data_IF_920127578691
#
_entry.id   IF_920127578691
#
_cell.length_a   1.000
_cell.length_b   1.000
_cell.length_c   1.000
_cell.angle_alpha   90.00
_cell.angle_beta   90.00
_cell.angle_gamma   90.00
#
_symmetry.space_group_name_H-M   'P 1'
#
loop_
_entity.id
_entity.type
_entity.pdbx_description
1 polymer ?
#
# COMPACT_ATOMS: atom_id res chain seq x y z
N UNK A 1 -1.51 75.32 -14.96
CA UNK A 1 -0.49 74.18 -15.40
C UNK A 1 0.40 73.96 -15.24
N UNK A 2 0.72 73.17 -14.88
CA UNK A 2 1.07 71.56 -15.28
C UNK A 2 1.35 70.84 -13.94
N UNK A 3 1.12 69.84 -13.20
CA UNK A 3 1.24 68.93 -12.54
C UNK A 3 2.41 67.71 -13.20
N UNK A 4 3.62 68.05 -13.57
CA UNK A 4 4.30 67.05 -14.13
C UNK A 4 5.45 66.77 -12.86
N UNK A 5 5.03 66.22 -12.36
CA UNK A 5 5.91 65.49 -11.36
C UNK A 5 5.84 64.50 -10.74
N UNK A 6 4.54 63.95 -11.10
CA UNK A 6 3.94 62.15 -10.27
C UNK A 6 3.45 61.36 -11.02
N UNK A 7 4.26 61.22 -12.42
CA UNK A 7 4.29 59.70 -13.03
C UNK A 7 5.53 59.42 -13.80
N UNK A 8 6.36 58.96 -13.11
CA UNK A 8 7.76 58.12 -13.19
C UNK A 8 8.35 56.88 -12.15
N UNK A 9 7.32 56.51 -11.04
CA UNK A 9 7.44 55.69 -9.57
C UNK A 9 6.80 54.80 -10.28
N UNK A 10 5.76 54.36 -10.70
CA UNK A 10 4.80 53.32 -10.94
C UNK A 10 4.65 51.92 -12.35
N UNK A 11 6.27 51.58 -12.26
CA UNK A 11 5.86 50.99 -13.68
C UNK A 11 7.59 49.96 -13.38
N UNK A 12 7.48 49.59 -12.39
CA UNK A 12 8.69 48.31 -12.54
C UNK A 12 8.50 48.05 -10.80
N UNK A 13 7.24 46.72 -10.43
CA UNK A 13 7.57 46.22 -9.44
C UNK A 13 6.27 45.18 -9.90
N UNK A 14 6.59 44.17 -11.05
CA UNK A 14 5.76 43.29 -11.56
C UNK A 14 6.33 42.23 -12.15
N UNK A 15 7.54 41.68 -11.41
CA UNK A 15 8.12 40.47 -11.82
C UNK A 15 9.08 39.73 -11.01
N UNK A 16 8.52 38.42 -10.73
CA UNK A 16 9.33 37.54 -9.71
C UNK A 16 8.68 37.31 -8.68
N UNK A 17 7.58 36.82 -8.80
CA UNK A 17 7.12 36.14 -6.92
C UNK A 17 6.21 34.71 -7.57
N UNK A 18 6.08 34.10 -8.42
CA UNK A 18 6.03 32.82 -8.62
C UNK A 18 7.36 31.94 -8.06
N UNK A 19 6.95 32.22 -6.60
CA UNK A 19 7.06 30.73 -6.00
C UNK A 19 6.78 29.73 -6.07
N UNK A 20 7.10 28.86 -7.50
CA UNK A 20 7.03 27.51 -7.12
C UNK A 20 7.21 27.11 -6.01
N UNK A 21 6.00 26.77 -5.00
CA UNK A 21 6.24 25.86 -3.70
C UNK A 21 6.96 24.97 -4.33
N UNK A 22 8.33 24.25 -4.24
CA UNK A 22 9.05 23.16 -4.36
C UNK A 22 8.62 22.74 -3.22
N UNK A 23 7.39 21.85 -3.98
CA UNK A 23 6.94 20.87 -3.12
C UNK A 23 8.27 19.62 -2.57
N UNK A 24 9.19 20.01 -1.59
CA UNK A 24 9.85 19.29 -1.26
C UNK A 24 9.27 17.70 -0.53
N UNK A 25 8.52 17.28 -1.71
CA UNK A 25 8.46 15.74 -1.21
C UNK A 25 9.62 14.56 -1.21
N UNK A 26 10.39 14.90 -0.05
CA UNK A 26 11.42 13.99 -0.40
C UNK A 26 10.99 12.64 0.20
N UNK A 27 11.29 12.18 -1.60
CA UNK A 27 10.78 11.06 -2.05
C UNK A 27 12.51 10.18 -1.40
N UNK A 28 11.72 9.20 -0.42
CA UNK A 28 12.97 8.26 -0.05
C UNK A 28 13.99 8.06 -0.86
N UNK A 29 15.22 7.78 -0.97
CA UNK A 29 16.13 7.46 -1.36
C UNK A 29 15.85 6.24 -1.77
N UNK A 30 16.52 5.31 -2.64
CA UNK A 30 16.67 3.76 -2.60
C UNK A 30 17.25 3.15 -1.25
N UNK A 31 18.37 4.16 -0.78
CA UNK A 31 18.88 3.57 0.52
C UNK A 31 18.02 4.06 1.52
N UNK A 32 17.19 5.16 1.99
CA UNK A 32 16.15 5.09 2.16
C UNK A 32 14.81 4.01 2.63
N UNK A 33 14.22 3.92 1.47
CA UNK A 33 13.55 2.72 1.24
C UNK A 33 13.95 1.42 1.81
N UNK A 34 15.35 0.92 1.14
CA UNK A 34 16.11 -0.39 2.03
C UNK A 34 16.22 -0.34 2.88
N UNK A 35 16.59 0.14 3.96
CA UNK A 35 16.33 0.51 5.04
C UNK A 35 15.04 0.09 6.12
N UNK A 36 14.10 1.08 5.19
CA UNK A 36 12.68 0.88 5.97
C UNK A 36 12.01 -0.85 5.67
N UNK A 37 12.17 -0.94 4.61
CA UNK A 37 12.59 -2.35 4.43
C UNK A 37 13.10 -3.55 5.11
N UNK A 38 14.44 -3.28 5.43
CA UNK A 38 15.10 -3.60 5.90
C UNK A 38 14.77 -4.11 8.25
N UNK A 39 14.07 -2.89 8.42
CA UNK A 39 13.23 -2.84 9.75
C UNK A 39 12.28 -3.16 9.63
N UNK A 40 11.52 -3.50 8.46
CA UNK A 40 9.84 -4.04 8.54
C UNK A 40 9.94 -5.39 8.61
N UNK A 41 10.94 -6.11 7.70
CA UNK A 41 10.89 -7.76 7.73
C UNK A 41 11.16 -8.09 9.02
N UNK A 42 12.10 -7.56 9.82
CA UNK A 42 12.40 -8.00 11.41
C UNK A 42 10.85 -7.97 12.44
N UNK A 43 10.14 -7.11 12.50
CA UNK A 43 8.89 -6.81 13.05
C UNK A 43 8.31 -8.21 13.07
N UNK A 44 7.75 -8.16 14.50
CA UNK A 44 6.09 -9.65 14.31
C UNK A 44 5.01 -8.81 14.10
N UNK A 45 4.73 -8.62 12.90
CA UNK A 45 3.51 -7.96 11.93
C UNK A 45 2.15 -8.29 12.43
N UNK A 46 1.99 -9.85 13.24
CA UNK A 46 1.05 -10.72 13.84
C UNK A 46 0.82 -10.83 15.21
N UNK A 47 1.27 -9.64 15.88
CA UNK A 47 0.98 -9.69 17.45
C UNK A 47 -0.04 -8.64 17.64
N UNK A 48 -0.83 -9.33 18.67
CA UNK A 48 -2.09 -8.44 19.35
C UNK A 48 -1.68 -6.94 19.43
N UNK A 49 -2.45 -6.03 18.94
CA UNK A 49 -2.09 -4.03 19.34
C UNK A 49 -3.14 -4.10 20.38
N UNK A 50 -3.24 -4.85 21.24
CA UNK A 50 -3.66 -4.26 22.18
C UNK A 50 -4.52 -3.95 22.47
N UNK A 51 -5.62 -3.96 21.31
CA UNK A 51 -7.26 -3.49 21.20
C UNK A 51 -8.22 -4.37 20.68
N UNK A 52 -8.40 -4.54 19.30
CA UNK A 52 -9.41 -5.23 18.60
C UNK A 52 -8.62 -6.61 18.17
N UNK A 53 -7.27 -6.37 17.76
CA UNK A 53 -6.82 -7.60 17.02
C UNK A 53 -5.90 -8.30 17.82
N UNK A 54 -6.43 -9.25 18.04
CA UNK A 54 -6.13 -10.31 19.05
C UNK A 54 -4.36 -10.92 18.74
N UNK A 55 -4.32 -10.97 17.44
CA UNK A 55 -2.76 -11.81 17.20
C UNK A 55 -3.24 -12.98 16.40
N UNK A 56 -2.15 -13.34 15.87
CA UNK A 56 -2.23 -14.76 15.29
C UNK A 56 -1.96 -15.89 16.69
N UNK A 57 -3.15 -16.81 16.90
CA UNK A 57 -2.45 -17.52 17.98
C UNK A 57 -1.87 -18.88 17.89
N UNK A 58 -2.21 -19.49 16.26
CA UNK A 58 -0.98 -20.61 16.31
C UNK A 58 0.18 -19.88 15.88
N UNK A 59 1.50 -20.29 16.29
CA UNK A 59 2.56 -20.02 16.57
C UNK A 59 3.55 -20.80 14.89
N UNK A 60 2.85 -21.47 14.74
CA UNK A 60 3.55 -22.18 13.26
C UNK A 60 3.21 -21.08 12.28
N UNK A 61 1.43 -20.84 12.00
CA UNK A 61 0.98 -19.74 11.16
C UNK A 61 1.33 -18.67 11.42
N UNK A 62 1.56 -18.03 12.84
CA UNK A 62 2.19 -16.57 12.27
C UNK A 62 3.63 -16.57 12.29
N UNK A 63 4.56 -17.85 12.57
CA UNK A 63 6.07 -18.19 11.78
C UNK A 63 6.17 -17.76 10.01
N UNK A 64 4.97 -18.61 9.93
CA UNK A 64 4.31 -19.25 8.12
C UNK A 64 4.35 -17.33 7.71
N UNK A 65 3.32 -16.69 8.84
CA UNK A 65 2.84 -15.25 7.79
C UNK A 65 4.12 -14.39 8.00
N UNK A 66 4.52 -14.25 9.00
CA UNK A 66 6.04 -13.49 9.09
C UNK A 66 7.23 -13.82 8.28
N UNK A 67 7.07 -14.99 7.81
CA UNK A 67 8.27 -15.45 6.75
C UNK A 67 7.81 -14.90 5.45
N UNK A 68 6.17 -14.77 5.12
CA UNK A 68 5.99 -14.43 3.55
C UNK A 68 6.15 -13.07 3.56
N UNK A 69 5.93 -12.28 4.71
CA UNK A 69 6.58 -10.53 5.03
C UNK A 69 7.85 -10.54 4.31
N UNK A 70 8.57 -11.47 5.21
CA UNK A 70 9.79 -11.25 5.16
C UNK A 70 10.48 -11.41 3.55
N UNK A 71 10.05 -12.47 2.99
CA UNK A 71 10.09 -12.32 1.35
C UNK A 71 9.50 -11.96 0.73
N UNK A 72 8.27 -11.07 0.85
CA UNK A 72 8.41 -9.99 0.00
C UNK A 72 9.29 -8.81 0.33
N UNK A 73 9.44 -8.15 1.22
CA UNK A 73 10.38 -7.46 1.69
C UNK A 73 11.71 -7.33 1.02
N UNK A 74 12.40 -9.02 1.28
CA UNK A 74 13.56 -8.36 0.02
C UNK A 74 13.32 -8.69 -1.13
N UNK A 75 12.47 -9.25 -1.81
CA UNK A 75 11.74 -9.23 -3.04
C UNK A 75 11.92 -7.44 -3.26
N UNK A 76 11.27 -6.70 -2.92
CA UNK A 76 11.93 -5.29 -2.76
C UNK A 76 13.03 -4.72 -2.79
N UNK A 77 13.45 -5.15 -1.91
CA UNK A 77 15.13 -4.63 -1.07
C UNK A 77 16.01 -5.08 -2.98
N UNK A 78 15.55 -6.43 -3.15
CA UNK A 78 16.49 -6.62 -4.45
C UNK A 78 15.60 -5.44 -5.81
N UNK A 79 14.88 -5.54 -5.65
CA UNK A 79 14.38 -4.71 -6.75
C UNK A 79 15.25 -3.29 -6.40
N UNK A 80 15.50 -2.52 -5.93
CA UNK A 80 15.71 -1.17 -5.19
C UNK A 80 17.16 -1.43 -5.39
N UNK A 81 17.98 -2.39 -5.43
CA UNK A 81 19.56 -2.70 -5.60
C UNK A 81 20.05 -2.73 -6.60
N UNK A 82 19.17 -3.02 -7.64
CA UNK A 82 19.45 -3.21 -9.31
C UNK A 82 18.57 -2.60 -10.14
N UNK A 83 17.90 -1.21 -9.58
CA UNK A 83 17.13 -0.65 -10.32
C UNK A 83 16.92 0.71 -9.39
N UNK A 84 17.74 1.87 -9.68
CA UNK A 84 18.12 3.31 -9.48
C UNK A 84 16.52 3.87 -9.62
N UNK A 85 15.17 3.51 -10.33
CA UNK A 85 14.08 4.17 -10.31
C UNK A 85 13.27 2.81 -10.96
N UNK A 86 12.59 2.06 -9.91
CA UNK A 86 11.89 0.90 -10.05
C UNK A 86 10.52 1.24 -10.49
N UNK A 87 9.65 0.91 -11.51
CA UNK A 87 8.76 1.30 -12.12
C UNK A 87 7.24 0.79 -11.43
N UNK A 88 6.41 1.70 -11.11
CA UNK A 88 5.32 1.39 -10.91
C UNK A 88 5.10 -0.45 -10.87
N UNK A 89 4.67 -0.73 -12.37
CA UNK A 89 4.62 -2.24 -12.54
C UNK A 89 5.49 -3.27 -12.04
N UNK A 90 6.75 -3.03 -12.09
CA UNK A 90 7.28 -3.99 -11.05
C UNK A 90 7.65 -3.60 -9.48
N UNK A 91 7.29 -2.62 -9.06
CA UNK A 91 6.42 -3.04 -7.59
C UNK A 91 5.26 -3.59 -7.62
N UNK A 92 4.16 -3.23 -7.66
CA UNK A 92 3.06 -3.89 -7.84
C UNK A 92 2.93 -5.39 -8.65
N UNK A 93 3.90 -5.71 -9.49
CA UNK A 93 4.24 -7.24 -9.28
C UNK A 93 4.78 -7.63 -8.21
N UNK A 94 5.50 -7.09 -7.29
CA UNK A 94 6.54 -8.18 -5.75
C UNK A 94 5.34 -7.65 -4.96
N UNK A 95 3.86 -7.02 -4.92
CA UNK A 95 2.70 -6.86 -4.12
C UNK A 95 2.01 -8.05 -4.18
N UNK A 96 1.97 -8.26 -5.63
CA UNK A 96 1.16 -9.09 -6.00
C UNK A 96 1.74 -10.14 -6.11
N UNK A 97 2.72 -11.04 -6.84
CA UNK A 97 3.77 -12.47 -5.97
C UNK A 97 3.74 -12.57 -4.95
N UNK A 98 4.04 -11.26 -3.44
CA UNK A 98 4.23 -11.42 -2.57
C UNK A 98 2.53 -11.74 -1.51
N UNK A 99 1.60 -10.95 -1.47
CA UNK A 99 0.14 -11.67 -1.06
C UNK A 99 -0.36 -12.82 -0.96
N UNK A 100 0.12 -13.21 -2.79
CA UNK A 100 -0.91 -14.47 -3.46
C UNK A 100 0.37 -15.43 -2.90
N UNK A 101 1.61 -15.56 -1.92
CA UNK A 101 2.04 -16.71 -1.53
C UNK A 101 1.12 -17.36 0.06
N UNK A 102 0.20 -16.26 0.13
CA UNK A 102 -0.89 -16.67 1.38
C UNK A 102 -2.08 -17.00 1.06
N UNK A 103 -2.54 -18.15 1.54
CA UNK A 103 -3.98 -18.46 0.57
C UNK A 103 -4.87 -18.03 1.77
N UNK A 104 -5.88 -17.02 1.04
CA UNK A 104 -6.82 -16.23 1.72
C UNK A 104 -7.79 -17.22 2.82
N UNK A 105 -8.40 -18.41 2.02
CA UNK A 105 -9.34 -19.38 2.81
C UNK A 105 -8.00 -20.10 4.12
N UNK A 106 -7.16 -19.89 3.96
CA UNK A 106 -6.16 -20.46 5.22
C UNK A 106 -6.77 -19.48 6.62
N UNK A 107 -7.49 -18.52 6.34
CA UNK A 107 -7.35 -17.72 6.94
C UNK A 107 -8.95 -16.98 7.99
N UNK A 108 -8.76 -16.89 9.02
CA UNK A 108 -9.86 -16.08 9.71
C UNK A 108 -9.89 -14.75 9.03
N UNK A 109 -11.61 -14.26 9.33
CA UNK A 109 -11.48 -12.38 8.34
C UNK A 109 -10.62 -11.45 9.54
N UNK A 110 -10.09 -11.55 10.38
CA UNK A 110 -9.28 -10.73 11.42
C UNK A 110 -7.75 -10.95 10.47
N UNK A 111 -7.50 -12.24 10.80
CA UNK A 111 -5.90 -12.34 10.29
C UNK A 111 -5.99 -12.01 8.57
N UNK A 112 -6.51 -12.06 7.67
CA UNK A 112 -6.82 -11.66 6.42
C UNK A 112 -6.47 -9.66 6.29
N UNK A 113 -8.04 -9.53 7.44
CA UNK A 113 -7.52 -7.90 7.62
C UNK A 113 -5.93 -7.52 7.61
N UNK A 114 -5.29 -8.18 8.73
CA UNK A 114 -3.97 -7.98 9.33
C UNK A 114 -3.25 -8.37 8.30
N UNK A 115 -3.32 -9.13 7.71
CA UNK A 115 -2.23 -9.30 6.57
C UNK A 115 -2.87 -8.18 5.28
N UNK A 116 -3.69 -8.17 4.64
CA UNK A 116 -3.69 -7.23 4.28
C UNK A 116 -3.16 -5.95 4.34
N UNK A 117 -3.77 -5.13 5.52
CA UNK A 117 -2.96 -3.84 6.14
C UNK A 117 -1.33 -3.93 6.44
N UNK A 118 -0.90 -5.42 6.57
CA UNK A 118 0.54 -5.51 6.88
C UNK A 118 1.25 -5.49 5.30
N UNK A 119 0.57 -5.30 3.99
CA UNK A 119 1.04 -5.61 2.78
C UNK A 119 0.72 -3.67 2.26
N UNK A 120 -0.46 -2.80 3.02
CA UNK A 120 -0.39 -1.60 3.14
C UNK A 120 1.21 -0.79 3.17
N UNK A 121 1.55 -1.51 4.37
CA UNK A 121 2.92 -0.61 4.42
C UNK A 121 3.98 -0.99 3.37
N UNK A 122 3.64 -1.85 2.60
CA UNK A 122 4.86 -2.13 1.28
C UNK A 122 4.56 -0.50 0.62
N UNK A 123 3.50 -0.07 0.03
CA UNK A 123 2.86 1.09 -0.59
C UNK A 123 3.79 2.00 0.02
N UNK A 124 3.26 2.43 1.45
CA UNK A 124 4.17 3.24 1.93
C UNK A 124 5.43 3.65 1.88
N UNK A 125 6.05 2.43 2.17
CA UNK A 125 7.41 2.51 1.91
C UNK A 125 8.17 2.67 1.13
N UNK A 126 7.02 1.88 -0.09
CA UNK A 126 7.54 1.90 -1.55
C UNK A 126 7.41 3.15 -2.56
N UNK A 127 6.32 3.81 -1.51
CA UNK A 127 5.75 5.12 -2.46
C UNK A 127 4.82 4.84 -3.47
N UNK A 128 4.18 3.70 -3.39
CA UNK A 128 2.85 3.40 -4.44
C UNK A 128 1.72 3.98 -3.79
N UNK A 129 0.89 4.67 -4.50
CA UNK A 129 0.04 5.43 -4.06
C UNK A 129 -1.41 4.41 -4.29
N UNK A 130 -1.41 2.92 -4.27
CA UNK A 130 -2.07 2.29 -4.70
C UNK A 130 -2.35 0.95 -4.61
N UNK A 131 -2.91 -0.41 -4.12
CA UNK A 131 -2.26 -1.81 -4.89
C UNK A 131 -3.24 -1.79 -6.39
N UNK A 132 -3.70 -0.92 -6.84
CA UNK A 132 -4.26 -1.37 -8.20
C UNK A 132 -5.68 -2.24 -8.06
N UNK A 133 -6.02 -2.75 -6.72
CA UNK A 133 -7.08 -3.41 -6.28
C UNK A 133 -6.46 -4.87 -5.68
N UNK A 134 -5.15 -5.26 -5.72
CA UNK A 134 -4.93 -6.33 -5.66
C UNK A 134 -5.15 -6.81 -4.61
N UNK A 135 -4.87 -6.10 -2.88
CA UNK A 135 -5.35 -6.01 -1.80
C UNK A 135 -6.91 -6.12 -1.33
N UNK A 136 -7.64 -5.91 -2.09
CA UNK A 136 -8.76 -5.87 -2.08
C UNK A 136 -9.58 -7.09 -2.30
N UNK A 137 -8.59 -7.45 -3.80
CA UNK A 137 -9.28 -8.32 -3.98
C UNK A 137 -8.79 -10.03 -3.38
N UNK A 138 -7.65 -9.80 -3.03
CA UNK A 138 -7.16 -10.75 -2.34
C UNK A 138 -8.09 -11.13 -0.96
N UNK A 139 -8.17 -10.15 -0.23
CA UNK A 139 -9.10 -10.38 1.04
C UNK A 139 -10.87 -10.86 0.80
N UNK A 140 -11.40 -10.22 -0.55
CA UNK A 140 -12.83 -10.05 -0.93
C UNK A 140 -13.91 -11.19 -1.50
N UNK A 141 -12.62 -11.57 -2.41
CA UNK A 141 -13.19 -12.10 -3.73
C UNK A 141 -13.65 -13.29 -3.33
N UNK A 142 -13.31 -14.43 -2.99
CA UNK A 142 -14.17 -15.57 -2.40
C UNK A 142 -15.89 -15.45 -1.55
N UNK A 143 -15.06 -14.50 -0.60
CA UNK A 143 -16.68 -14.30 0.54
C UNK A 143 -17.61 -13.51 -0.49
N UNK A 144 -17.25 -12.44 -1.37
CA UNK A 144 -17.94 -12.38 -2.66
C UNK A 144 -18.45 -13.25 -3.80
N UNK A 145 -17.80 -14.53 -3.95
CA UNK A 145 -17.81 -15.40 -4.78
C UNK A 145 -19.28 -15.76 -4.00
N UNK A 146 -18.86 -16.47 -2.90
CA UNK A 146 -19.79 -17.89 -2.22
C UNK A 146 -21.16 -16.91 -2.10
N UNK A 147 -21.52 -15.46 -1.60
CA UNK A 147 -22.19 -14.68 -1.37
C UNK A 147 -23.05 -14.85 -2.47
N UNK A 148 -22.79 -14.75 -3.97
CA UNK A 148 -23.42 -14.68 -5.09
C UNK A 148 -23.83 -16.17 -5.80
N UNK A 149 -23.04 -16.96 -5.09
CA UNK A 149 -23.22 -18.39 -5.09
C UNK A 149 -24.86 -19.03 -4.54
N UNK A 150 -24.76 -18.31 -3.14
CA UNK A 150 -25.59 -18.66 -2.26
C UNK A 150 -27.16 -17.60 -2.76
N UNK A 151 -27.21 -16.47 -2.94
CA UNK A 151 -28.23 -15.67 -3.41
C UNK A 151 -28.79 -16.61 -4.76
N UNK A 152 -27.74 -17.15 -6.21
CA UNK A 152 -28.15 -17.61 -7.44
C UNK A 152 -29.19 -19.31 -6.90
N UNK A 153 -29.05 -19.94 -5.61
CA UNK A 153 -29.14 -21.59 -5.41
C UNK A 153 -30.75 -20.76 -4.72
N UNK A 154 -30.61 -19.52 -3.75
CA UNK A 154 -32.13 -19.00 -3.07
C UNK A 154 -33.07 -18.76 -4.36
N UNK A 155 -32.69 -18.27 -5.58
CA UNK A 155 -33.13 -17.51 -6.28
C UNK A 155 -34.24 -18.70 -7.15
N UNK A 156 -33.58 -20.03 -7.35
CA UNK A 156 -33.52 -20.91 -8.56
C UNK A 156 -34.67 -21.52 -7.26
N UNK A 157 -34.38 -21.82 -5.95
CA UNK A 157 -35.56 -22.44 -5.47
C UNK A 157 -36.85 -21.77 -5.29
N UNK A 158 -37.04 -20.61 -5.36
CA UNK A 158 -38.25 -19.48 -5.50
C UNK A 158 -39.05 -20.09 -6.77
N UNK A 159 -38.65 -20.42 -7.52
CA UNK A 159 -39.07 -20.76 -9.37
C UNK A 159 -39.32 -21.62 -9.68
N UNK A 160 -39.94 -22.75 -8.51
CA UNK A 160 -39.99 -24.29 -8.61
C UNK A 160 -41.55 -24.63 -8.03
N UNK A 161 -42.49 -23.71 -7.42
CA UNK A 161 -43.44 -23.48 -6.59
C UNK A 161 -44.65 -23.07 -7.43
#
# INVERSE_FOLDING_TARGET
MKLFSIFLATAVLLLCGCTQAEENKDHPSNAGIINQLNQFQQQDHFLTDGQLYSGVQDPQLKKLLNKKVAETAEAYIQLYQHSAQPSKQQRLKILSDGIHQIDPDSLGTDDREQVAGTFEHFLDITGLESSEGILNTWLYNEEINELIEKNRSKGQSKNQD
#
